data_IF_297003838358
#
_entry.id   IF_297003838358
#
_cell.length_a   1.000
_cell.length_b   1.000
_cell.length_c   1.000
_cell.angle_alpha   90.00
_cell.angle_beta   90.00
_cell.angle_gamma   90.00
#
_symmetry.space_group_name_H-M   'P 1'
#
loop_
_entity.id
_entity.type
_entity.pdbx_description
1 polymer ?
#
# COMPACT_ATOMS: atom_id res chain seq x y z
N UNK A 1 -11.38 -23.31 32.93
CA UNK A 1 -10.17 -23.97 32.69
C UNK A 1 -10.36 -23.96 31.25
N UNK A 2 -9.26 -23.17 30.38
CA UNK A 2 -8.92 -23.30 29.66
C UNK A 2 -8.74 -24.22 28.72
N UNK A 3 -8.92 -25.18 27.83
CA UNK A 3 -8.55 -26.15 27.20
C UNK A 3 -8.69 -26.50 25.61
N UNK A 4 -7.47 -25.95 25.35
CA UNK A 4 -6.72 -25.81 23.86
C UNK A 4 -7.11 -27.38 22.98
N UNK A 5 -8.13 -28.00 22.37
CA UNK A 5 -7.82 -29.51 21.85
C UNK A 5 -8.53 -29.06 20.63
N UNK A 6 -7.46 -28.31 19.81
CA UNK A 6 -7.69 -27.80 18.27
C UNK A 6 -6.99 -29.60 17.69
N UNK A 7 -8.09 -30.45 17.70
CA UNK A 7 -7.85 -31.84 17.21
C UNK A 7 -8.25 -31.79 15.19
N UNK A 8 -6.75 -31.79 14.86
CA UNK A 8 -6.62 -32.32 13.57
C UNK A 8 -7.91 -33.09 12.89
N UNK A 9 -8.28 -32.50 11.96
CA UNK A 9 -9.05 -33.04 10.69
C UNK A 9 -8.26 -33.01 9.43
N UNK A 10 -8.28 -33.60 9.17
CA UNK A 10 -7.36 -33.52 7.39
C UNK A 10 -7.75 -32.96 6.38
N UNK A 11 -7.21 -32.26 5.55
CA UNK A 11 -6.79 -31.10 4.77
C UNK A 11 -6.69 -29.53 5.43
N UNK A 12 -6.09 -29.31 6.33
CA UNK A 12 -6.06 -27.71 6.84
C UNK A 12 -5.30 -27.27 6.01
N UNK A 13 -5.78 -26.47 4.91
CA UNK A 13 -5.17 -25.35 4.36
C UNK A 13 -4.20 -24.49 5.10
N UNK A 14 -3.01 -24.34 4.52
CA UNK A 14 -2.01 -23.41 5.71
C UNK A 14 -2.57 -21.84 5.26
N UNK A 15 -3.44 -22.12 6.25
CA UNK A 15 -3.80 -20.15 6.55
C UNK A 15 -3.16 -19.00 7.49
N UNK A 16 -2.60 -18.17 6.66
CA UNK A 16 -1.82 -17.60 6.98
C UNK A 16 -2.61 -16.11 7.87
N UNK A 17 -2.28 -15.15 8.62
CA UNK A 17 -2.85 -14.02 8.47
C UNK A 17 -2.10 -13.11 8.59
N UNK A 18 -2.70 -12.12 7.44
CA UNK A 18 -2.18 -10.69 6.98
C UNK A 18 -3.16 -9.75 7.48
N UNK A 19 -2.98 -8.71 8.42
CA UNK A 19 -3.36 -7.30 8.56
C UNK A 19 -5.15 -7.78 9.41
N UNK A 20 -5.07 -8.83 9.70
CA UNK A 20 -6.22 -9.02 10.56
C UNK A 20 -7.25 -10.30 9.12
N UNK A 21 -6.88 -10.97 7.95
CA UNK A 21 -7.30 -11.71 7.42
C UNK A 21 -6.81 -12.38 6.62
N UNK A 22 -7.66 -13.60 6.68
CA UNK A 22 -7.47 -15.02 6.56
C UNK A 22 -6.50 -15.83 5.35
N UNK A 23 -5.81 -15.85 5.15
CA UNK A 23 -5.28 -16.17 3.63
C UNK A 23 -4.96 -18.34 3.31
N UNK A 24 -5.18 -18.54 2.29
CA UNK A 24 -4.43 -20.08 2.18
C UNK A 24 -3.66 -19.56 1.41
N UNK A 25 -2.47 -20.27 1.06
CA UNK A 25 -0.82 -20.49 0.71
C UNK A 25 -0.97 -20.47 -1.14
N UNK A 26 -2.10 -21.13 -1.48
CA UNK A 26 -2.51 -20.74 -2.84
C UNK A 26 -2.91 -19.08 -3.40
N UNK A 27 -3.42 -18.22 -2.42
CA UNK A 27 -3.92 -17.33 -2.12
C UNK A 27 -2.59 -16.22 -1.97
N UNK A 28 -1.70 -16.55 -1.11
CA UNK A 28 -0.35 -15.81 -1.22
C UNK A 28 0.56 -16.02 -2.20
N UNK A 29 0.81 -17.05 -2.61
CA UNK A 29 1.53 -17.37 -3.73
C UNK A 29 1.54 -16.40 -5.14
N UNK A 30 -0.62 -16.81 -5.56
CA UNK A 30 -0.55 -15.54 -6.41
C UNK A 30 -0.70 -14.12 -5.99
N UNK A 31 -0.51 -13.58 -4.64
CA UNK A 31 -0.67 -12.19 -4.60
C UNK A 31 1.34 -12.54 -4.26
N UNK A 32 2.28 -13.03 -4.07
CA UNK A 32 3.60 -12.42 -4.39
C UNK A 32 4.03 -13.10 -5.70
N UNK A 33 3.18 -13.53 -6.91
CA UNK A 33 3.38 -13.90 -8.39
C UNK A 33 3.01 -12.43 -9.03
N UNK A 34 1.33 -12.39 -8.37
CA UNK A 34 0.97 -10.94 -8.80
C UNK A 34 1.37 -9.84 -8.16
N UNK A 35 2.37 -9.50 -7.96
CA UNK A 35 2.69 -8.44 -7.72
C UNK A 35 2.20 -7.33 -8.62
N UNK A 36 1.11 -6.02 -8.80
CA UNK A 36 1.10 -5.49 -9.75
C UNK A 36 2.39 -4.59 -9.77
N UNK A 37 3.14 -5.22 -10.87
CA UNK A 37 4.09 -4.46 -11.34
C UNK A 37 2.86 -3.64 -13.02
N UNK A 38 2.60 -2.58 -12.47
CA UNK A 38 1.64 -2.34 -13.72
C UNK A 38 -0.25 -2.34 -13.14
N UNK A 39 -0.57 -0.67 -13.04
CA UNK A 39 -1.38 -0.42 -13.43
C UNK A 39 -2.50 -0.77 -14.89
N UNK A 40 -3.29 -1.42 -14.87
CA UNK A 40 -3.72 -0.97 -16.26
C UNK A 40 -5.01 -1.55 -15.91
N UNK A 41 -6.37 -0.10 -15.83
CA UNK A 41 -7.04 0.04 -16.81
C UNK A 41 -8.47 -0.37 -16.58
N UNK A 42 -9.84 0.80 -16.11
CA UNK A 42 -10.86 0.44 -16.24
C UNK A 42 -11.37 0.27 -17.89
N UNK A 43 -11.96 -1.50 -18.68
CA UNK A 43 -12.45 -1.06 -19.49
C UNK A 43 -13.68 0.23 -20.13
N UNK A 44 -12.96 0.60 -20.82
CA UNK A 44 -14.00 1.37 -21.67
C UNK A 44 -13.38 1.51 -23.11
N UNK A 45 -13.98 1.00 -24.14
CA UNK A 45 -13.91 0.89 -25.44
C UNK A 45 -14.43 2.04 -26.27
N UNK A 46 -13.53 2.88 -26.86
CA UNK A 46 -13.66 3.95 -27.57
C UNK A 46 -13.00 5.42 -27.32
N UNK A 47 -12.44 5.90 -28.51
CA UNK A 47 -11.81 6.96 -28.55
C UNK A 47 -10.85 7.18 -28.00
N UNK A 48 -9.48 7.34 -28.76
CA UNK A 48 -8.17 8.43 -29.13
C UNK A 48 -8.71 9.66 -27.91
N UNK A 49 -7.22 9.26 -27.42
CA UNK A 49 -6.37 10.60 -27.05
C UNK A 49 -5.38 10.43 -26.19
N UNK A 50 -4.24 10.74 -26.00
CA UNK A 50 -3.27 11.12 -25.14
C UNK A 50 -2.45 9.94 -24.58
N UNK A 51 -0.94 9.97 -23.84
CA UNK A 51 0.05 9.44 -23.72
C UNK A 51 -0.86 9.48 -21.94
N UNK A 52 -0.84 8.82 -21.21
CA UNK A 52 -1.27 9.01 -19.66
C UNK A 52 -0.27 9.59 -19.75
N UNK A 53 0.05 11.32 -19.29
CA UNK A 53 1.16 12.13 -19.04
C UNK A 53 1.16 11.49 -17.49
N UNK A 54 2.56 10.65 -17.19
CA UNK A 54 2.69 10.13 -16.04
C UNK A 54 3.07 11.94 -15.21
N UNK A 55 1.96 11.74 -14.21
CA UNK A 55 2.20 13.14 -13.33
C UNK A 55 3.05 12.64 -12.57
N UNK A 56 4.22 12.17 -12.52
CA UNK A 56 5.20 12.47 -11.30
C UNK A 56 4.51 13.24 -10.45
N UNK A 57 3.30 12.61 -9.30
CA UNK A 57 2.75 13.44 -7.84
C UNK A 57 3.98 13.10 -7.00
N UNK A 58 4.83 14.78 -7.30
CA UNK A 58 5.36 15.40 -6.52
C UNK A 58 4.81 15.62 -5.13
N UNK A 59 3.92 14.35 -4.41
CA UNK A 59 3.05 15.19 -3.13
C UNK A 59 4.07 15.92 -2.32
N UNK A 60 3.93 17.48 -2.61
CA UNK A 60 4.58 17.95 -1.80
C UNK A 60 3.84 18.28 -0.29
N UNK A 61 4.35 17.43 1.07
CA UNK A 61 3.49 17.74 2.63
C UNK A 61 4.26 19.00 2.94
N UNK A 62 3.27 19.77 4.05
CA UNK A 62 3.49 20.95 4.58
C UNK A 62 3.57 20.22 5.80
N UNK A 63 4.41 20.02 6.94
CA UNK A 63 4.81 19.44 8.19
C UNK A 63 4.42 20.68 9.22
N UNK A 64 3.41 21.30 10.25
CA UNK A 64 3.10 21.94 11.23
C UNK A 64 3.77 21.93 12.29
N UNK A 65 4.84 23.01 12.64
CA UNK A 65 5.90 22.54 13.37
C UNK A 65 5.19 23.61 14.73
N UNK A 66 4.95 23.83 16.24
CA UNK A 66 4.59 24.41 17.40
C UNK A 66 5.82 24.34 18.44
N UNK A 67 6.38 26.18 18.60
CA UNK A 67 7.32 26.70 19.51
C UNK A 67 7.00 27.20 20.39
N UNK A 68 6.45 26.81 21.29
CA UNK A 68 5.65 27.59 22.38
C UNK A 68 4.95 28.49 21.91
N UNK A 69 4.48 29.77 21.74
CA UNK A 69 3.34 30.79 21.33
C UNK A 69 3.32 30.57 19.78
N UNK A 70 4.40 30.05 18.91
CA UNK A 70 4.46 30.13 17.20
C UNK A 70 4.69 28.88 16.97
N UNK A 71 4.06 29.20 15.52
CA UNK A 71 3.36 27.76 14.62
C UNK A 71 4.15 28.53 13.00
N UNK A 72 5.19 27.32 13.04
CA UNK A 72 5.56 26.72 11.46
C UNK A 72 4.99 26.14 10.52
N UNK A 73 5.71 26.21 9.13
CA UNK A 73 5.24 25.01 8.20
C UNK A 73 6.31 24.57 7.58
N UNK A 74 6.71 23.70 7.16
CA UNK A 74 7.73 23.13 6.51
C UNK A 74 7.72 22.51 4.99
N UNK A 75 8.04 23.10 4.09
CA UNK A 75 7.49 21.85 3.07
C UNK A 75 8.40 20.24 2.72
N UNK A 76 8.07 19.55 2.55
CA UNK A 76 8.44 18.70 2.49
C UNK A 76 8.54 18.13 0.94
N UNK A 77 9.12 16.95 0.23
CA UNK A 77 8.48 16.28 -0.89
C UNK A 77 8.90 15.09 -0.45
N UNK A 78 7.64 13.39 -0.87
CA UNK A 78 8.32 12.68 -0.74
C UNK A 78 8.90 11.69 -2.10
N UNK A 79 9.86 11.36 -2.04
CA UNK A 79 10.64 10.73 -3.03
C UNK A 79 10.77 8.99 -2.97
N UNK A 80 11.03 8.67 -3.84
CA UNK A 80 11.95 6.86 -3.85
C UNK A 80 13.43 7.20 -3.66
N UNK A 81 13.82 7.78 -2.86
CA UNK A 81 15.07 8.05 -2.28
C UNK A 81 14.64 9.04 -1.12
N UNK A 82 13.74 8.99 -0.27
CA UNK A 82 13.47 9.02 1.08
C UNK A 82 12.61 11.08 1.13
N UNK A 83 12.39 11.36 2.11
CA UNK A 83 12.26 12.51 2.57
C UNK A 83 12.91 13.52 2.36
N UNK A 84 12.73 14.76 1.52
CA UNK A 84 13.25 15.78 1.34
C UNK A 84 12.72 17.23 1.65
N UNK A 85 13.34 18.05 2.63
CA UNK A 85 12.59 19.53 3.22
C UNK A 85 13.05 20.35 1.46
N UNK A 86 11.85 21.07 1.26
CA UNK A 86 12.62 22.11 0.12
C UNK A 86 12.94 23.62 1.23
N UNK A 87 13.57 23.47 0.74
CA UNK A 87 14.65 24.63 1.91
C UNK A 87 14.62 26.43 0.09
#
# INVERSE_FOLDING_TARGET
TGGTASTRRDESENITVVKGIRLSENVIDRMKKSSPSGSKSPRYSGELSKPLREKTNKQTKNIRIVLGPAVGRIPIQDSRHGIQILG
#
